data_IF_230224109879
#
_entry.id   IF_230224109879
#
_cell.length_a   1.000
_cell.length_b   1.000
_cell.length_c   1.000
_cell.angle_alpha   90.00
_cell.angle_beta   90.00
_cell.angle_gamma   90.00
#
_symmetry.space_group_name_H-M   'P 1'
#
loop_
_entity.id
_entity.type
_entity.pdbx_description
1 polymer ?
#
# COMPACT_ATOMS: atom_id res chain seq x y z
N UNK A 1 27.46 -1.26 -6.14
CA UNK A 1 26.80 -0.86 -7.05
C UNK A 1 27.16 -0.07 -8.45
N UNK A 2 26.99 -0.92 -9.74
CA UNK A 2 27.30 -0.06 -10.69
C UNK A 2 26.73 1.04 -11.08
N UNK A 3 27.56 2.36 -11.65
CA UNK A 3 26.91 3.23 -11.45
C UNK A 3 25.69 3.32 -12.78
N UNK A 4 25.53 4.20 -12.68
CA UNK A 4 23.60 4.37 -13.13
C UNK A 4 24.02 4.78 -15.17
N UNK A 5 23.40 4.50 -15.33
CA UNK A 5 23.63 4.96 -17.19
C UNK A 5 23.50 6.45 -17.49
N UNK A 6 24.11 7.67 -18.30
CA UNK A 6 23.62 8.44 -18.39
C UNK A 6 21.90 9.12 -18.39
N UNK A 7 21.12 7.84 -19.24
CA UNK A 7 19.93 8.11 -19.65
C UNK A 7 18.73 7.93 -18.04
N UNK A 8 19.76 7.13 -17.30
CA UNK A 8 19.11 6.49 -16.26
C UNK A 8 18.98 7.95 -15.17
N UNK A 9 20.26 8.64 -15.41
CA UNK A 9 20.72 9.71 -14.41
C UNK A 9 19.83 10.81 -14.54
N UNK A 10 19.78 10.67 -16.26
CA UNK A 10 18.72 11.93 -16.71
C UNK A 10 17.36 12.31 -16.44
N UNK A 11 16.88 10.98 -16.60
CA UNK A 11 15.48 10.48 -16.48
C UNK A 11 14.98 10.91 -14.93
N UNK A 12 15.94 9.88 -13.75
CA UNK A 12 15.79 10.18 -12.43
C UNK A 12 16.19 12.03 -11.94
N UNK A 13 16.69 12.55 -12.21
CA UNK A 13 16.97 14.27 -12.44
C UNK A 13 15.75 14.61 -12.85
N UNK A 14 15.05 14.34 -13.91
CA UNK A 14 13.69 14.96 -14.17
C UNK A 14 12.99 14.64 -13.31
N UNK A 15 12.56 13.74 -12.91
CA UNK A 15 11.49 13.09 -11.95
C UNK A 15 11.74 14.08 -10.61
N UNK A 16 13.13 14.09 -10.61
CA UNK A 16 13.07 15.49 -9.05
C UNK A 16 12.92 16.49 -9.12
N UNK A 17 12.85 16.82 -10.32
CA UNK A 17 13.11 18.38 -10.39
C UNK A 17 11.52 19.06 -11.33
N UNK A 18 11.61 19.00 -12.97
CA UNK A 18 10.83 19.57 -13.68
C UNK A 18 9.58 18.74 -13.63
N UNK A 19 9.68 17.36 -13.41
CA UNK A 19 8.27 16.59 -13.34
C UNK A 19 7.42 17.25 -11.61
N UNK A 20 7.82 17.35 -10.40
CA UNK A 20 7.52 18.27 -9.85
C UNK A 20 7.02 19.27 -9.80
N UNK A 21 7.51 20.68 -10.92
CA UNK A 21 7.65 21.60 -11.03
C UNK A 21 6.06 21.68 -11.80
N UNK A 22 5.93 20.88 -12.53
CA UNK A 22 4.99 20.79 -13.66
C UNK A 22 3.76 19.89 -13.21
N UNK A 23 3.57 19.06 -11.86
CA UNK A 23 2.83 18.42 -11.22
C UNK A 23 2.14 19.53 -10.04
N UNK A 24 2.90 20.16 -9.57
CA UNK A 24 2.39 21.12 -9.38
C UNK A 24 1.74 22.19 -9.37
N UNK A 25 2.13 23.52 -10.92
CA UNK A 25 1.88 23.94 -11.39
C UNK A 25 0.45 23.82 -11.64
N UNK A 26 0.12 22.30 -11.98
CA UNK A 26 -1.28 21.73 -12.69
C UNK A 26 -2.11 21.88 -11.20
N UNK A 27 -1.63 21.21 -10.16
CA UNK A 27 -2.50 21.21 -9.00
C UNK A 27 -3.04 22.55 -8.65
N UNK A 28 -1.79 23.54 -8.75
CA UNK A 28 -2.55 25.04 -8.61
C UNK A 28 -3.37 25.71 -9.03
N UNK A 29 -3.87 25.09 -10.48
CA UNK A 29 -4.89 25.03 -11.29
C UNK A 29 -5.40 24.67 -11.01
N UNK A 30 -5.49 23.57 -10.58
CA UNK A 30 -6.72 22.72 -10.41
C UNK A 30 -7.73 23.17 -9.54
N UNK A 31 -7.22 23.41 -8.30
CA UNK A 31 -7.56 23.81 -6.92
C UNK A 31 -7.98 25.01 -6.93
N UNK A 32 -7.82 25.99 -7.50
CA UNK A 32 -8.08 27.15 -8.14
C UNK A 32 -9.94 27.29 -8.66
N UNK A 33 -10.62 26.42 -9.52
CA UNK A 33 -11.60 25.72 -9.47
C UNK A 33 -12.42 26.00 -8.68
N UNK A 34 -14.06 25.93 -9.31
CA UNK A 34 -14.90 25.52 -8.84
C UNK A 34 -14.78 24.24 -8.40
N UNK A 35 -14.92 23.58 -9.42
CA UNK A 35 -14.72 21.86 -9.62
C UNK A 35 -13.50 21.93 -9.66
N UNK A 36 -12.72 21.13 -8.28
CA UNK A 36 -11.34 21.07 -7.93
C UNK A 36 -10.81 19.94 -8.48
N UNK A 37 -12.41 19.15 -9.22
CA UNK A 37 -12.18 17.97 -9.69
C UNK A 37 -11.77 17.65 -10.84
N UNK A 38 -12.28 18.84 -11.58
CA UNK A 38 -11.55 18.85 -13.12
C UNK A 38 -10.91 18.94 -13.39
N UNK A 39 -10.31 18.36 -14.53
CA UNK A 39 -8.66 18.25 -15.35
C UNK A 39 -9.01 18.90 -16.96
N UNK A 40 -10.31 18.80 -17.29
CA UNK A 40 -10.49 18.96 -18.85
C UNK A 40 -10.14 20.51 -18.99
N UNK A 41 -9.73 20.94 -20.52
CA UNK A 41 -9.74 22.27 -20.72
C UNK A 41 -8.41 23.25 -19.76
N UNK A 42 -7.29 22.83 -19.27
CA UNK A 42 -6.75 23.24 -18.23
C UNK A 42 -5.60 22.67 -18.00
N UNK A 43 -4.67 23.53 -18.16
CA UNK A 43 -2.98 23.10 -17.91
C UNK A 43 -2.11 22.67 -19.26
N UNK A 44 -2.70 22.45 -20.32
CA UNK A 44 -2.69 22.33 -21.84
C UNK A 44 -1.39 22.24 -21.90
N UNK A 45 -0.92 23.36 -21.58
CA UNK A 45 0.84 23.82 -21.89
C UNK A 45 2.02 22.45 -21.10
N UNK A 46 1.51 22.86 -19.54
CA UNK A 46 1.96 22.09 -18.78
C UNK A 46 1.87 20.30 -18.99
N UNK A 47 0.68 19.99 -19.71
CA UNK A 47 0.50 18.61 -19.74
C UNK A 47 1.36 18.37 -20.75
N UNK A 48 1.23 19.02 -21.84
CA UNK A 48 2.29 18.52 -22.91
C UNK A 48 3.65 18.55 -22.81
N UNK A 49 3.87 19.80 -21.96
CA UNK A 49 5.53 19.31 -21.54
C UNK A 49 5.37 17.71 -20.67
N UNK A 50 4.70 17.64 -19.67
CA UNK A 50 5.05 16.83 -18.45
C UNK A 50 4.65 15.55 -19.33
N UNK A 51 3.90 15.16 -20.83
CA UNK A 51 3.88 14.06 -21.64
C UNK A 51 5.42 14.15 -22.30
N UNK A 52 5.58 15.30 -23.28
CA UNK A 52 6.80 15.03 -24.20
C UNK A 52 8.36 15.27 -23.52
N UNK A 53 8.13 15.42 -22.59
CA UNK A 53 9.47 15.55 -21.65
C UNK A 53 10.30 13.97 -21.26
N UNK A 54 9.08 13.73 -20.67
CA UNK A 54 9.23 11.94 -20.00
C UNK A 54 9.09 11.31 -21.04
N UNK A 55 8.09 11.44 -22.30
CA UNK A 55 8.63 10.81 -23.62
C UNK A 55 9.66 10.61 -23.79
N UNK A 56 10.47 11.67 -24.32
CA UNK A 56 11.71 11.57 -25.00
C UNK A 56 13.07 10.88 -23.98
N UNK A 57 12.97 11.26 -22.80
CA UNK A 57 13.66 10.31 -21.76
C UNK A 57 13.61 8.80 -21.68
N UNK A 58 12.42 8.51 -21.62
CA UNK A 58 12.00 7.17 -21.72
C UNK A 58 12.58 6.23 -23.12
N UNK A 59 12.20 7.01 -24.03
CA UNK A 59 12.75 6.51 -25.80
C UNK A 59 14.06 6.39 -25.17
N UNK A 60 14.86 7.36 -25.21
CA UNK A 60 16.30 6.84 -24.64
C UNK A 60 16.42 5.66 -23.80
N UNK A 61 15.87 5.80 -23.03
CA UNK A 61 16.32 4.44 -21.74
C UNK A 61 15.69 2.60 -22.76
N UNK A 62 14.78 3.19 -23.41
CA UNK A 62 14.23 1.97 -24.22
C UNK A 62 14.55 1.75 -25.45
N UNK A 63 15.94 2.26 -25.97
CA UNK A 63 17.02 2.05 -26.93
C UNK A 63 17.92 1.44 -26.37
N UNK A 64 18.61 1.95 -25.21
CA UNK A 64 19.41 1.22 -24.54
C UNK A 64 19.26 -0.36 -24.06
N UNK A 65 17.97 -0.92 -24.05
CA UNK A 65 17.69 -2.78 -23.61
C UNK A 65 17.88 -3.04 -22.38
N UNK A 66 18.16 -4.51 -22.27
CA UNK A 66 18.28 -4.54 -21.28
C UNK A 66 19.76 -4.56 -20.49
N UNK A 67 19.96 -3.68 -19.58
CA UNK A 67 21.32 -3.15 -19.04
C UNK A 67 21.55 -4.12 -17.69
N UNK A 68 20.88 -5.00 -17.18
CA UNK A 68 21.17 -6.27 -16.28
C UNK A 68 21.67 -5.40 -15.38
N UNK A 69 21.63 -3.90 -14.65
CA UNK A 69 22.49 -3.49 -13.17
C UNK A 69 21.23 -3.89 -12.14
N UNK A 70 20.95 -4.48 -11.88
CA UNK A 70 20.33 -5.61 -10.78
C UNK A 70 19.43 -4.90 -10.61
N UNK A 71 18.84 -5.42 -9.17
CA UNK A 71 17.09 -5.78 -9.00
C UNK A 71 17.19 -3.74 -8.20
N UNK A 72 18.14 -3.71 -7.67
CA UNK A 72 17.34 -1.96 -6.94
C UNK A 72 17.19 -0.97 -8.10
N UNK A 73 18.35 -0.94 -9.15
CA UNK A 73 18.78 -0.12 -10.48
C UNK A 73 17.15 -0.22 -10.96
N UNK A 74 16.96 -1.53 -11.43
CA UNK A 74 15.81 -1.57 -12.56
C UNK A 74 14.74 -1.58 -11.81
N UNK A 75 14.36 -2.03 -10.55
CA UNK A 75 12.93 -1.22 -9.62
C UNK A 75 12.90 0.54 -9.64
N UNK A 76 14.31 0.96 -9.25
CA UNK A 76 14.05 2.23 -9.27
C UNK A 76 13.76 3.11 -10.24
N UNK A 77 13.89 2.73 -11.41
CA UNK A 77 13.62 2.69 -12.83
C UNK A 77 12.32 2.51 -13.53
N UNK A 78 12.12 1.46 -12.84
CA UNK A 78 10.56 1.39 -13.34
C UNK A 78 10.11 1.97 -12.46
N UNK A 79 10.29 2.37 -11.12
CA UNK A 79 9.44 3.39 -9.94
C UNK A 79 9.59 4.94 -10.71
N UNK A 80 10.40 5.37 -11.34
CA UNK A 80 10.23 6.30 -12.46
C UNK A 80 9.56 6.38 -13.32
N UNK A 81 9.66 5.47 -14.21
CA UNK A 81 8.06 5.05 -15.38
C UNK A 81 6.87 5.03 -14.79
N UNK A 82 6.79 4.79 -13.54
CA UNK A 82 5.70 4.30 -12.98
C UNK A 82 4.89 5.06 -12.70
N UNK A 83 5.44 6.37 -12.30
CA UNK A 83 5.55 7.92 -11.56
C UNK A 83 4.93 8.65 -12.80
N UNK A 84 5.37 8.67 -14.10
CA UNK A 84 5.40 9.31 -14.81
C UNK A 84 4.32 9.01 -15.70
N UNK A 85 3.42 7.74 -15.56
CA UNK A 85 2.54 7.45 -16.38
C UNK A 85 1.30 7.89 -15.42
N UNK A 86 1.84 7.33 -13.92
CA UNK A 86 0.80 7.86 -12.46
C UNK A 86 0.23 9.74 -13.29
N UNK A 87 1.31 10.23 -13.04
CA UNK A 87 0.76 11.81 -13.44
C UNK A 87 0.56 12.02 -14.94
N UNK A 88 0.42 11.03 -16.19
CA UNK A 88 -0.05 11.15 -17.01
C UNK A 88 -1.83 10.98 -16.55
N UNK A 89 -2.21 9.60 -15.85
CA UNK A 89 -3.49 9.30 -15.81
C UNK A 89 -3.93 10.22 -14.81
N UNK A 90 -3.48 10.65 -13.84
CA UNK A 90 -4.03 11.81 -12.79
C UNK A 90 -4.30 12.93 -13.58
N UNK A 91 -3.71 13.30 -15.12
CA UNK A 91 -4.06 14.84 -15.99
C UNK A 91 -4.80 14.65 -16.70
N UNK A 92 -5.46 13.21 -17.23
CA UNK A 92 -6.12 12.72 -17.95
C UNK A 92 -5.70 12.72 -19.26
N UNK A 93 -4.24 12.41 -19.48
CA UNK A 93 -3.48 12.22 -20.36
C UNK A 93 -4.21 11.12 -20.91
N UNK A 94 -3.82 10.20 -19.97
CA UNK A 94 -4.17 8.96 -20.36
C UNK A 94 -5.38 8.42 -19.72
N UNK A 95 -6.50 7.76 -20.07
CA UNK A 95 -7.80 7.40 -19.26
C UNK A 95 -8.29 5.78 -19.51
N UNK A 96 -8.37 4.76 -18.86
CA UNK A 96 -8.64 3.74 -19.21
C UNK A 96 -9.70 2.82 -19.76
N UNK A 97 -10.56 4.08 -19.52
CA UNK A 97 -12.16 4.05 -19.97
C UNK A 97 -12.30 4.19 -21.78
N UNK A 98 -11.89 5.43 -21.72
CA UNK A 98 -11.26 6.54 -23.40
C UNK A 98 -10.22 4.94 -24.60
N UNK A 99 -9.98 4.40 -23.79
CA UNK A 99 -8.80 3.57 -24.25
C UNK A 99 -9.03 1.93 -24.41
N UNK A 100 -8.42 1.26 -25.23
CA UNK A 100 -8.53 -0.39 -25.51
C UNK A 100 -6.64 -0.82 -25.16
N UNK A 101 -6.29 0.55 -25.54
CA UNK A 101 -4.05 0.30 -25.25
C UNK A 101 -3.94 1.70 -25.23
N UNK A 102 -2.84 1.60 -23.64
CA UNK A 102 -2.21 2.98 -23.43
C UNK A 102 -1.60 3.48 -24.39
N UNK A 103 -1.98 4.89 -24.23
CA UNK A 103 -1.51 5.54 -25.83
C UNK A 103 0.18 6.07 -25.25
N UNK A 104 0.60 5.74 -23.80
CA UNK A 104 2.04 5.81 -23.76
C UNK A 104 2.95 4.64 -24.19
N UNK A 105 3.00 4.58 -25.12
CA UNK A 105 3.62 2.98 -25.88
C UNK A 105 5.14 2.65 -25.87
N UNK A 106 6.06 3.80 -25.79
CA UNK A 106 7.05 3.80 -25.10
C UNK A 106 7.19 3.37 -23.45
N UNK A 107 6.79 4.37 -22.67
CA UNK A 107 6.65 4.09 -21.55
C UNK A 107 5.87 2.52 -20.77
N UNK A 108 5.22 1.80 -21.51
CA UNK A 108 4.22 0.80 -21.59
C UNK A 108 5.30 -0.13 -21.50
N UNK A 109 6.08 -0.13 -23.15
CA UNK A 109 7.15 -1.09 -23.43
C UNK A 109 8.20 -1.30 -22.21
N UNK A 110 8.75 -0.49 -21.56
CA UNK A 110 9.79 -0.43 -21.02
C UNK A 110 9.09 -1.06 -19.34
N UNK A 111 7.95 -0.30 -19.22
CA UNK A 111 7.04 -0.62 -18.11
C UNK A 111 7.42 -2.26 -17.45
N UNK A 112 6.46 -2.77 -18.80
CA UNK A 112 6.58 -4.23 -19.02
C UNK A 112 7.62 -4.97 -19.01
N UNK A 113 8.95 -4.81 -19.60
CA UNK A 113 9.89 -5.20 -19.62
C UNK A 113 10.83 -5.58 -18.40
N UNK A 114 10.85 -4.17 -17.29
CA UNK A 114 11.17 -4.35 -16.27
C UNK A 114 10.76 -4.72 -15.56
N UNK A 115 9.10 -4.80 -15.57
CA UNK A 115 8.15 -5.48 -14.20
C UNK A 115 8.30 -7.05 -14.43
N UNK A 116 7.73 -7.47 -16.03
CA UNK A 116 8.22 -9.08 -15.77
C UNK A 116 9.39 -9.30 -15.25
N UNK A 117 10.45 -8.55 -16.04
CA UNK A 117 12.16 -9.16 -16.12
C UNK A 117 12.64 -9.59 -14.02
N UNK A 118 11.75 -9.02 -13.23
CA UNK A 118 12.13 -8.85 -11.71
C UNK A 118 10.52 -8.83 -10.99
N UNK A 119 9.65 -9.49 -11.56
CA UNK A 119 8.81 -10.04 -10.88
C UNK A 119 7.77 -9.13 -10.00
N UNK A 120 7.01 -7.55 -10.87
CA UNK A 120 6.60 -7.24 -10.09
C UNK A 120 5.45 -6.43 -10.98
N UNK A 121 4.89 -6.04 -10.45
CA UNK A 121 3.98 -4.69 -11.47
C UNK A 121 4.46 -3.70 -12.59
N UNK A 122 4.49 -4.05 -13.67
CA UNK A 122 4.82 -2.91 -14.68
C UNK A 122 3.98 -1.77 -14.38
N UNK A 123 4.38 -1.26 -12.83
CA UNK A 123 3.76 0.37 -12.84
C UNK A 123 4.17 1.10 -11.42
N UNK A 124 3.98 2.07 -11.08
CA UNK A 124 4.45 2.63 -9.90
C UNK A 124 3.55 1.78 -8.81
N UNK A 125 4.52 1.73 -7.87
CA UNK A 125 3.90 0.74 -6.30
C UNK A 125 4.47 1.43 -5.29
N UNK A 126 3.54 1.16 -4.06
CA UNK A 126 3.48 1.51 -2.90
C UNK A 126 5.27 1.68 -2.56
N UNK A 127 6.17 1.02 -2.42
CA UNK A 127 7.75 0.91 -2.25
C UNK A 127 8.66 2.26 -2.87
N UNK A 128 8.30 2.45 -4.08
CA UNK A 128 8.65 3.71 -4.80
C UNK A 128 8.88 4.94 -4.03
N UNK A 129 7.70 4.99 -3.32
CA UNK A 129 7.51 6.42 -2.85
C UNK A 129 7.83 6.34 -1.60
N UNK A 130 7.59 5.31 -0.58
CA UNK A 130 7.84 4.34 1.01
C UNK A 130 9.22 4.33 0.88
N UNK A 131 9.40 2.64 1.43
CA UNK A 131 10.55 2.12 1.92
C UNK A 131 11.72 2.40 0.89
N UNK A 132 11.33 2.28 -0.30
CA UNK A 132 12.50 1.84 -1.42
C UNK A 132 12.42 3.88 -2.32
N UNK A 133 12.34 4.77 -1.36
CA UNK A 133 12.56 5.80 -1.95
C UNK A 133 13.65 6.60 -1.56
N UNK A 134 14.87 6.33 -2.75
CA UNK A 134 16.11 7.09 -1.90
C UNK A 134 16.01 9.09 -2.04
N UNK A 135 16.80 9.58 -0.83
CA UNK A 135 16.49 10.54 -0.64
C UNK A 135 18.21 11.37 -1.27
N UNK A 136 17.75 12.46 -2.01
CA UNK A 136 18.96 13.04 -2.47
C UNK A 136 19.36 14.67 -2.09
N UNK A 137 20.38 14.39 -0.87
CA UNK A 137 20.39 16.07 -0.10
C UNK A 137 19.25 16.36 0.75
N UNK A 138 18.14 15.10 1.32
CA UNK A 138 16.82 15.31 2.30
C UNK A 138 15.73 15.15 1.22
N UNK A 139 16.35 15.31 -0.14
CA UNK A 139 14.29 15.43 -0.52
C UNK A 139 14.14 13.83 -1.60
N UNK A 140 13.72 13.40 -1.62
CA UNK A 140 12.88 12.28 -2.04
C UNK A 140 12.14 12.07 -3.09
N UNK A 141 11.79 11.27 -3.84
CA UNK A 141 10.92 11.22 -5.45
C UNK A 141 9.01 11.74 -4.77
N UNK A 142 8.64 12.67 -5.36
CA UNK A 142 7.68 12.60 -4.99
C UNK A 142 6.51 13.23 -6.17
N UNK A 143 5.17 13.55 -6.46
CA UNK A 143 4.69 13.74 -6.94
C UNK A 143 4.35 15.48 -7.51
N UNK A 144 4.29 16.16 -6.58
CA UNK A 144 4.29 17.52 -6.08
C UNK A 144 4.96 18.09 -5.12
N UNK A 145 5.36 18.93 -4.90
CA UNK A 145 6.17 19.60 -3.62
C UNK A 145 4.96 20.46 -2.12
N UNK A 146 3.66 19.49 -2.60
CA UNK A 146 2.77 20.34 -1.17
C UNK A 146 2.97 19.38 -0.49
N UNK A 147 2.29 20.02 0.76
CA UNK A 147 3.09 19.48 1.97
C UNK A 147 1.87 18.38 2.79
N UNK A 148 0.72 17.99 1.93
CA UNK A 148 -0.21 17.24 2.07
C UNK A 148 0.64 16.13 1.64
N UNK A 149 0.94 15.92 0.31
CA UNK A 149 1.90 14.52 0.18
C UNK A 149 3.08 14.45 0.77
N UNK A 150 3.72 14.77 0.69
CA UNK A 150 4.52 14.67 2.43
C UNK A 150 4.37 14.17 3.03
N UNK A 151 3.13 14.62 4.10
CA UNK A 151 2.64 13.96 5.32
C UNK A 151 2.24 12.92 4.71
N UNK A 152 1.37 12.41 4.12
CA UNK A 152 0.77 11.16 3.56
C UNK A 152 1.65 10.44 3.68
N UNK A 153 3.13 10.84 2.64
CA UNK A 153 4.16 9.50 1.99
C UNK A 153 4.84 9.20 3.85
N UNK A 154 4.98 10.24 4.12
CA UNK A 154 6.06 9.55 5.12
C UNK A 154 5.13 9.39 6.46
N UNK A 155 4.15 9.58 6.75
CA UNK A 155 2.98 8.79 7.66
C UNK A 155 2.74 6.95 7.16
N UNK A 156 2.59 6.85 6.31
CA UNK A 156 2.65 5.72 5.13
C UNK A 156 4.08 4.82 5.31
N UNK A 157 5.14 5.50 5.63
CA UNK A 157 6.40 4.59 5.43
C UNK A 157 6.72 4.49 6.58
N UNK A 158 6.19 5.14 8.07
CA UNK A 158 6.31 5.28 9.31
C UNK A 158 5.55 4.00 9.41
N UNK A 159 4.19 4.14 9.37
CA UNK A 159 2.99 2.55 9.37
C UNK A 159 3.49 1.59 8.93
N UNK A 160 4.00 1.44 7.44
CA UNK A 160 4.60 0.36 6.58
C UNK A 160 6.02 -0.40 7.60
N UNK A 161 6.70 0.45 8.43
CA UNK A 161 8.02 -0.17 9.15
C UNK A 161 7.74 -0.62 9.93
N UNK A 162 6.43 -0.41 11.43
CA UNK A 162 6.15 -0.74 12.06
C UNK A 162 5.48 -1.67 11.88
N UNK A 163 4.45 -2.05 10.89
CA UNK A 163 3.97 -3.07 10.76
C UNK A 163 4.57 -4.01 10.41
N UNK A 164 6.27 -4.06 9.79
CA UNK A 164 6.91 -4.76 9.61
C UNK A 164 7.72 -5.09 10.69
N UNK A 165 8.13 -4.43 11.33
CA UNK A 165 8.70 -4.68 13.01
C UNK A 165 7.57 -5.67 13.73
N UNK A 166 6.53 -5.52 13.46
CA UNK A 166 5.49 -6.20 13.98
C UNK A 166 5.55 -7.73 13.85
N UNK A 167 5.44 -7.79 12.27
CA UNK A 167 5.45 -9.16 11.63
C UNK A 167 6.90 -9.66 12.17
N UNK A 168 8.07 -9.61 12.28
CA UNK A 168 9.28 -9.89 11.98
C UNK A 168 9.37 -10.48 13.35
N UNK A 169 9.08 -9.46 14.74
CA UNK A 169 8.81 -9.81 15.72
C UNK A 169 7.84 -11.42 16.08
N UNK A 170 6.32 -12.11 15.29
CA UNK A 170 5.35 -12.75 15.12
C UNK A 170 6.73 -13.93 14.09
N UNK A 171 6.87 -13.82 13.45
CA UNK A 171 7.15 -15.38 12.82
C UNK A 171 8.52 -15.60 13.57
N UNK A 172 9.26 -14.63 14.16
CA UNK A 172 10.42 -15.59 15.39
C UNK A 172 9.90 -16.16 16.37
N UNK A 173 8.61 -16.24 16.66
CA UNK A 173 7.97 -16.99 17.22
C UNK A 173 7.74 -18.03 17.17
N UNK A 174 7.24 -18.59 15.79
CA UNK A 174 7.73 -19.99 15.06
C UNK A 174 8.69 -21.01 15.11
N UNK A 175 9.44 -20.68 15.06
CA UNK A 175 10.67 -21.99 15.86
C UNK A 175 10.69 -22.30 17.00
N UNK A 176 10.17 -21.15 17.58
CA UNK A 176 10.04 -21.52 19.13
C UNK A 176 8.74 -22.02 20.19
N UNK A 177 7.82 -21.79 19.71
CA UNK A 177 6.83 -22.03 20.42
C UNK A 177 5.75 -21.33 21.12
N UNK A 178 4.97 -21.45 21.54
CA UNK A 178 3.67 -20.41 22.22
C UNK A 178 4.15 -20.47 23.63
N UNK A 179 4.73 -21.52 24.21
CA UNK A 179 5.34 -21.85 25.37
C UNK A 179 6.77 -21.45 25.78
N UNK A 180 7.29 -21.33 24.74
CA UNK A 180 8.84 -20.74 25.15
C UNK A 180 8.85 -19.20 25.31
N UNK A 181 9.53 -18.63 26.57
CA UNK A 181 9.77 -17.83 28.01
C UNK A 181 9.91 -16.66 26.77
N UNK A 182 11.19 -16.75 25.83
CA UNK A 182 11.07 -15.81 24.97
C UNK A 182 10.05 -15.44 23.66
N UNK A 183 9.01 -16.12 23.59
CA UNK A 183 7.94 -15.50 23.22
C UNK A 183 7.07 -14.59 23.79
N UNK A 184 7.37 -13.92 24.99
CA UNK A 184 6.64 -13.42 25.99
C UNK A 184 7.30 -12.05 25.66
N UNK A 185 8.47 -11.89 25.33
CA UNK A 185 9.38 -10.90 24.52
C UNK A 185 9.01 -10.26 23.23
N UNK A 186 9.08 -11.41 22.25
CA UNK A 186 8.57 -11.41 20.99
C UNK A 186 6.64 -10.73 20.78
N UNK A 187 6.64 -11.07 21.35
CA UNK A 187 4.98 -10.61 21.48
C UNK A 187 4.92 -9.22 22.44
N UNK A 188 5.55 -8.64 22.99
CA UNK A 188 5.82 -7.42 23.80
C UNK A 188 6.52 -6.72 22.44
N UNK A 189 7.48 -7.01 21.77
CA UNK A 189 8.11 -6.37 20.71
C UNK A 189 6.60 -6.40 19.15
N UNK A 190 6.00 -7.12 19.40
CA UNK A 190 4.51 -6.96 18.18
C UNK A 190 3.87 -5.99 18.75
N UNK A 191 3.68 -6.12 20.09
CA UNK A 191 2.72 -4.89 20.82
C UNK A 191 2.93 -3.56 20.84
N UNK A 192 4.36 -3.40 21.29
CA UNK A 192 4.68 -2.19 21.09
C UNK A 192 4.88 -1.42 19.34
N UNK A 193 5.28 -2.14 18.55
CA UNK A 193 4.92 -1.90 16.83
C UNK A 193 3.74 -1.65 16.71
N UNK A 194 2.71 -2.33 17.02
CA UNK A 194 1.25 -2.47 16.77
C UNK A 194 1.20 -1.10 17.32
N UNK A 195 1.52 -0.28 18.57
CA UNK A 195 0.96 0.60 19.07
C UNK A 195 1.51 1.61 18.12
N UNK A 196 3.03 1.72 17.61
CA UNK A 196 3.42 2.47 17.02
C UNK A 196 2.58 2.89 15.89
N UNK A 197 2.22 2.09 15.25
CA UNK A 197 1.07 1.66 14.45
C UNK A 197 0.19 3.05 14.56
N UNK A 198 -0.99 2.39 15.73
CA UNK A 198 -1.83 3.55 15.96
C UNK A 198 -1.51 4.94 16.28
N UNK A 199 -0.39 5.17 16.67
CA UNK A 199 0.26 6.40 16.97
C UNK A 199 0.58 7.19 15.79
N UNK A 200 1.22 6.34 14.95
CA UNK A 200 1.57 7.06 13.30
C UNK A 200 0.25 7.03 12.32
N UNK A 201 -0.38 6.60 12.39
CA UNK A 201 -2.32 7.13 12.23
C UNK A 201 -2.69 8.09 12.63
N UNK A 202 -2.76 7.91 14.02
CA UNK A 202 -3.04 9.50 14.60
C UNK A 202 -3.02 10.27 14.68
N UNK A 203 -1.26 10.98 14.33
CA UNK A 203 -0.61 11.55 13.62
C UNK A 203 -0.84 12.65 12.47
N UNK A 204 -1.37 11.32 11.24
CA UNK A 204 -1.35 11.46 9.70
C UNK A 204 -2.91 12.38 10.31
N UNK A 205 -3.92 11.75 10.60
CA UNK A 205 -5.23 12.25 10.53
C UNK A 205 -5.20 13.50 11.18
N UNK A 206 -4.28 13.50 12.30
CA UNK A 206 -4.34 14.99 12.73
C UNK A 206 -3.70 16.24 12.14
N UNK A 207 -3.19 15.83 11.37
CA UNK A 207 -2.18 16.58 10.30
C UNK A 207 -2.42 16.79 9.14
N UNK A 208 -3.37 15.88 8.32
CA UNK A 208 -3.63 15.78 6.73
C UNK A 208 -5.07 16.58 6.81
N UNK A 209 -4.72 17.62 5.85
CA UNK A 209 -5.60 18.19 5.26
C UNK A 209 -6.42 17.18 4.25
N UNK A 210 -7.97 17.28 4.08
CA UNK A 210 -8.99 16.08 3.88
C UNK A 210 -8.76 16.58 2.52
N UNK A 211 -9.08 17.73 2.07
CA UNK A 211 -9.46 18.48 1.16
C UNK A 211 -7.98 18.40 0.24
N UNK A 212 -7.06 19.04 0.38
CA UNK A 212 -5.97 18.87 -0.08
C UNK A 212 -5.66 17.31 -0.73
N UNK A 213 -5.91 16.35 0.70
CA UNK A 213 -5.54 15.13 0.35
C UNK A 213 -6.16 14.57 -1.03
N UNK A 214 -7.53 15.24 -1.00
CA UNK A 214 -8.50 14.38 -1.59
C UNK A 214 -8.51 14.56 -2.87
N UNK A 215 -8.22 15.87 -3.38
CA UNK A 215 -7.60 16.33 -4.52
C UNK A 215 -6.57 16.89 -5.39
N UNK A 216 -6.00 16.61 -4.47
CA UNK A 216 -4.12 16.74 -4.85
C UNK A 216 -2.96 15.80 -4.67
N UNK A 217 -3.23 14.91 -3.76
CA UNK A 217 -2.85 13.64 -3.80
C UNK A 217 -3.55 11.82 -3.85
N UNK A 218 -4.53 11.79 -3.56
CA UNK A 218 -5.43 10.45 -4.09
C UNK A 218 -5.27 10.74 -5.42
N UNK A 219 -5.16 11.54 -6.13
CA UNK A 219 -5.40 11.12 -8.25
C UNK A 219 -4.52 10.49 -8.47
N UNK A 220 -3.09 10.79 -8.04
CA UNK A 220 -1.96 10.04 -8.79
C UNK A 220 -2.10 9.07 -8.42
N UNK A 221 -2.95 7.72 -7.47
CA UNK A 221 -2.94 6.95 -7.02
C UNK A 221 -4.61 5.56 -8.01
N UNK A 222 -4.25 6.71 -9.15
CA UNK A 222 -5.95 5.66 -9.99
C UNK A 222 -5.05 4.61 -10.38
N UNK A 223 -6.37 3.76 -11.28
CA UNK A 223 -6.11 2.36 -12.40
C UNK A 223 -5.52 3.41 -13.82
N UNK A 224 -4.74 2.91 -14.20
CA UNK A 224 -4.19 3.13 -15.48
C UNK A 224 -3.72 1.54 -16.50
N UNK A 225 -3.76 1.84 -17.74
CA UNK A 225 -3.34 0.93 -18.20
C UNK A 225 -1.92 1.25 -19.09
N UNK A 226 -1.28 -0.46 -18.72
CA UNK A 226 0.50 -0.65 -19.09
C UNK A 226 -0.21 -1.45 -20.11
N UNK A 227 0.29 -1.19 -21.64
CA UNK A 227 -0.14 -1.85 -22.80
C UNK A 227 -1.49 -2.36 -22.61
N UNK A 228 -2.28 -3.07 -22.43
CA UNK A 228 -3.55 -3.36 -22.99
C UNK A 228 -4.10 -3.75 -21.81
N UNK A 229 -3.32 -3.90 -20.38
CA UNK A 229 -4.26 -4.54 -19.03
C UNK A 229 -4.28 -3.04 -18.09
N UNK A 230 -5.23 -3.43 -17.31
CA UNK A 230 -5.84 -1.77 -16.56
C UNK A 230 -4.80 -2.60 -15.19
N UNK A 231 -4.14 -1.93 -14.82
CA UNK A 231 -3.20 -2.13 -13.54
C UNK A 231 -4.42 -1.28 -12.21
N UNK A 232 -4.68 -1.31 -11.17
CA UNK A 232 -4.90 -1.09 -10.18
C UNK A 232 -3.93 -0.16 -9.59
N UNK A 233 -4.68 0.96 -8.60
CA UNK A 233 -3.48 2.16 -7.97
C UNK A 233 -2.83 1.62 -6.91
N UNK A 234 -1.43 1.98 -6.49
CA UNK A 234 -1.01 1.44 -5.42
C UNK A 234 -2.19 1.34 -3.99
N UNK A 235 -1.70 0.72 -2.96
CA UNK A 235 -2.21 0.67 -1.58
C UNK A 235 -1.23 0.78 -0.96
N UNK A 236 -1.33 1.45 0.33
CA UNK A 236 -0.58 1.38 1.34
C UNK A 236 -0.47 -0.02 2.42
N UNK A 237 -1.43 -0.61 2.02
CA UNK A 237 -1.32 -2.11 2.47
C UNK A 237 -0.68 -3.14 1.50
N UNK A 238 0.09 -2.24 0.20
CA UNK A 238 0.74 -3.12 -0.83
C UNK A 238 2.43 -3.54 -0.12
N UNK A 239 2.36 -4.16 0.87
CA UNK A 239 3.69 -5.21 1.69
C UNK A 239 3.36 -6.22 2.41
N UNK A 240 4.42 -6.93 2.73
CA UNK A 240 3.60 -8.72 3.73
C UNK A 240 3.23 -8.13 4.60
N UNK A 241 3.97 -7.53 5.58
CA UNK A 241 3.73 -7.41 7.13
C UNK A 241 2.07 -7.34 7.95
N UNK A 242 1.98 -6.77 7.22
CA UNK A 242 -0.17 -6.24 7.76
C UNK A 242 -0.76 -7.90 7.49
N UNK A 243 -0.29 -8.99 6.06
CA UNK A 243 -0.99 -9.99 5.91
C UNK A 243 -0.14 -11.43 6.99
N UNK A 244 1.16 -11.09 6.81
CA UNK A 244 1.97 -11.57 7.50
C UNK A 244 1.28 -12.14 9.21
N UNK A 245 1.15 -10.32 9.37
CA UNK A 245 0.01 -10.62 11.16
C UNK A 245 -1.17 -11.05 10.86
N UNK A 246 -1.57 -10.89 10.05
CA UNK A 246 -3.44 -11.43 9.46
C UNK A 246 -3.18 -13.07 10.02
N UNK A 247 -2.31 -13.73 9.33
CA UNK A 247 -2.21 -15.08 8.79
C UNK A 247 -1.80 -15.69 10.29
N UNK A 248 -0.30 -14.70 11.02
CA UNK A 248 0.14 -15.71 11.79
C UNK A 248 -0.51 -15.27 13.25
N UNK A 249 -0.92 -14.64 13.31
CA UNK A 249 -2.13 -14.42 14.49
C UNK A 249 -3.28 -15.26 14.34
N UNK A 250 -3.42 -15.89 13.36
CA UNK A 250 -4.57 -16.63 12.44
C UNK A 250 -5.93 -15.87 12.73
N UNK A 251 -5.84 -14.66 12.37
CA UNK A 251 -7.37 -13.58 12.36
C UNK A 251 -7.90 -13.96 11.15
N UNK A 252 -6.77 -14.08 10.22
CA UNK A 252 -7.39 -14.35 8.63
C UNK A 252 -7.42 -15.92 8.49
N UNK A 253 -7.78 -16.28 7.30
CA UNK A 253 -7.57 -17.59 6.83
C UNK A 253 -7.52 -17.99 4.94
N UNK A 254 -5.84 -18.21 5.24
CA UNK A 254 -5.47 -18.65 3.79
C UNK A 254 -6.47 -19.52 2.74
N UNK A 255 -7.12 -20.69 3.46
CA UNK A 255 -7.93 -21.39 2.81
C UNK A 255 -9.62 -20.96 2.12
N UNK A 256 -9.59 -19.50 2.62
CA UNK A 256 -11.33 -19.16 1.88
C UNK A 256 -10.72 -18.26 1.10
N UNK A 257 -11.29 -18.54 -0.31
CA UNK A 257 -11.41 -17.92 -1.44
C UNK A 257 -11.25 -16.45 -1.83
N UNK A 258 -11.82 -15.46 -0.83
CA UNK A 258 -12.12 -14.27 -0.23
C UNK A 258 -10.65 -13.91 -0.06
N UNK A 259 -10.34 -14.53 0.81
CA UNK A 259 -8.98 -13.88 1.34
C UNK A 259 -7.79 -14.39 0.88
N UNK A 260 -7.57 -15.48 0.16
CA UNK A 260 -6.88 -15.85 -1.40
C UNK A 260 -6.10 -15.04 -2.74
N UNK A 261 -7.80 -14.63 -2.93
CA UNK A 261 -7.95 -14.07 -3.88
C UNK A 261 -7.15 -12.29 -3.96
N UNK A 262 -7.46 -11.56 -2.44
CA UNK A 262 -7.30 -10.75 -2.00
C UNK A 262 -5.11 -10.21 -2.00
N UNK A 263 -4.57 -11.62 -1.63
CA UNK A 263 -3.24 -11.97 -1.76
C UNK A 263 -2.45 -12.07 -3.16
N UNK A 264 -3.52 -13.21 -3.45
CA UNK A 264 -3.37 -12.91 -5.18
C UNK A 264 -3.03 -11.39 -5.87
N UNK A 265 -3.86 -10.91 -5.74
CA UNK A 265 -4.25 -9.48 -6.67
C UNK A 265 -3.06 -8.57 -5.83
N UNK A 266 -2.42 -8.39 -5.03
CA UNK A 266 -1.77 -7.40 -4.57
C UNK A 266 -0.09 -8.25 -4.32
N UNK A 267 0.24 -9.64 -4.85
CA UNK A 267 1.71 -9.88 -4.82
C UNK A 267 2.45 -9.52 -5.81
N UNK A 268 2.14 -9.00 -6.70
CA UNK A 268 2.90 -8.13 -7.74
C UNK A 268 2.77 -6.56 -7.74
N UNK A 269 2.48 -5.78 -6.57
CA UNK A 269 2.25 -4.82 -5.76
C UNK A 269 3.42 -4.81 -4.79
N UNK A 270 4.11 -5.96 -4.35
CA UNK A 270 5.11 -5.67 -3.31
C UNK A 270 6.25 -6.29 -3.62
N UNK A 271 7.15 -5.76 -2.87
CA UNK A 271 8.96 -6.65 -3.10
C UNK A 271 8.69 -8.00 -3.34
N UNK A 272 9.60 -8.53 -4.17
CA UNK A 272 10.05 -9.91 -4.19
C UNK A 272 10.02 -10.94 -3.21
N UNK A 273 10.69 -10.51 -2.37
CA UNK A 273 10.92 -10.71 -1.00
C UNK A 273 9.55 -10.85 -0.14
N UNK A 274 8.84 -9.81 0.14
CA UNK A 274 7.83 -9.63 0.60
C UNK A 274 6.58 -11.19 -0.18
N UNK A 275 6.93 -11.21 -0.74
CA UNK A 275 6.15 -12.45 -1.77
C UNK A 275 6.75 -13.22 -1.58
N UNK A 276 7.63 -13.54 -1.05
CA UNK A 276 8.07 -14.80 -0.55
C UNK A 276 7.65 -15.23 0.69
N UNK A 277 8.02 -14.64 1.51
CA UNK A 277 7.65 -14.42 2.96
C UNK A 277 5.80 -14.89 3.26
N UNK A 278 5.11 -14.04 2.49
CA UNK A 278 3.74 -13.70 2.15
C UNK A 278 3.17 -15.35 1.86
N UNK A 279 3.72 -15.93 0.76
CA UNK A 279 3.31 -17.21 0.47
C UNK A 279 3.68 -18.03 1.44
N UNK A 280 4.61 -17.84 1.89
CA UNK A 280 5.33 -19.05 3.08
C UNK A 280 4.04 -19.07 4.18
N UNK A 281 3.73 -18.01 4.60
CA UNK A 281 2.98 -17.77 5.82
C UNK A 281 1.47 -18.92 5.47
N UNK A 282 1.23 -18.58 3.79
CA UNK A 282 -0.35 -19.27 4.02
C UNK A 282 0.01 -20.63 3.88
N UNK A 283 0.98 -21.60 4.27
CA UNK A 283 1.10 -22.61 4.43
C UNK A 283 1.90 -23.14 5.83
N UNK A 284 1.92 -22.10 7.00
CA UNK A 284 2.46 -22.60 8.04
C UNK A 284 1.36 -22.59 9.35
N UNK A 285 1.53 -23.23 10.31
CA UNK A 285 0.74 -22.85 11.54
C UNK A 285 0.56 -21.42 11.88
N UNK A 286 -0.80 -21.08 12.73
CA UNK A 286 -0.63 -19.80 13.17
C UNK A 286 -1.28 -19.97 15.27
N UNK A 287 -0.36 -18.80 15.69
CA UNK A 287 -0.63 -18.55 17.32
C UNK A 287 -1.88 -19.17 18.13
N UNK A 288 -2.91 -18.52 17.25
CA UNK A 288 -4.26 -18.79 17.77
C UNK A 288 -4.84 -20.66 17.90
N UNK A 289 -4.20 -20.83 17.14
CA UNK A 289 -4.61 -22.41 16.62
C UNK A 289 -3.88 -23.14 17.99
N UNK A 290 -2.59 -22.75 17.61
CA UNK A 290 -1.73 -23.32 18.66
C UNK A 290 -2.33 -22.83 20.60
N UNK A 291 -2.91 -21.67 20.88
CA UNK A 291 -3.55 -21.47 21.94
C UNK A 291 -4.08 -22.37 22.61
N UNK A 292 -5.22 -22.74 21.39
CA UNK A 292 -6.70 -23.53 21.78
C UNK A 292 -6.50 -24.78 21.94
N UNK A 293 -5.77 -25.23 21.02
CA UNK A 293 -4.79 -26.24 21.40
C UNK A 293 -4.18 -26.64 22.53
N UNK A 294 -3.55 -25.67 23.39
CA UNK A 294 -2.99 -25.40 24.56
C UNK A 294 -3.75 -25.73 25.83
N UNK A 295 -5.31 -26.08 25.29
CA UNK A 295 -6.09 -25.07 26.58
C UNK A 295 -6.17 -26.22 27.77
N UNK A 296 -5.71 -27.05 28.04
CA UNK A 296 -4.86 -28.00 29.18
C UNK A 296 -4.21 -27.79 30.00
N UNK A 297 -3.47 -26.76 29.39
CA UNK A 297 -1.97 -26.10 30.10
C UNK A 297 -2.63 -24.47 30.66
N UNK A 298 -3.70 -24.41 30.95
CA UNK A 298 -4.39 -22.86 31.41
C UNK A 298 -3.35 -22.68 32.70
N UNK A 299 -3.15 -23.93 33.51
CA UNK A 299 -3.00 -23.37 34.86
C UNK A 299 -1.45 -23.06 34.85
N UNK A 300 -0.61 -22.97 33.57
CA UNK A 300 0.63 -22.94 33.49
C UNK A 300 1.17 -21.32 33.14
N UNK A 301 2.34 -20.97 34.19
CA UNK A 301 2.57 -19.71 34.17
C UNK A 301 2.41 -19.28 32.73
N UNK A 302 3.38 -19.79 32.07
CA UNK A 302 3.69 -19.65 30.51
C UNK A 302 2.66 -19.04 30.01
N UNK A 303 1.38 -20.19 29.64
CA UNK A 303 -0.15 -19.73 28.90
C UNK A 303 -0.40 -18.82 29.84
N UNK A 304 -0.74 -18.30 31.32
CA UNK A 304 -1.34 -17.30 31.34
C UNK A 304 -0.62 -16.14 31.16
N UNK A 305 0.76 -15.69 31.01
CA UNK A 305 1.25 -14.63 30.66
C UNK A 305 1.39 -14.89 29.10
N UNK A 306 1.73 -15.52 28.26
CA UNK A 306 1.67 -15.19 26.89
C UNK A 306 0.07 -15.00 25.84
N UNK A 307 -0.78 -15.89 26.55
CA UNK A 307 -1.99 -15.92 26.46
C UNK A 307 -2.74 -14.58 26.45
N UNK A 308 -2.04 -13.69 27.37
CA UNK A 308 -2.70 -12.57 27.91
C UNK A 308 -2.30 -11.47 27.01
N UNK A 309 -0.84 -11.70 26.46
CA UNK A 309 0.29 -10.58 25.49
C UNK A 309 -0.91 -10.78 24.55
N UNK A 310 -0.63 -12.01 23.91
CA UNK A 310 -1.10 -12.69 22.13
C UNK A 310 -2.49 -11.68 22.43
N UNK A 311 -3.29 -11.98 22.93
CA UNK A 311 -4.75 -11.54 23.40
C UNK A 311 -4.68 -9.86 23.06
N UNK A 312 -3.65 -9.44 23.44
CA UNK A 312 -3.61 -7.68 23.55
C UNK A 312 -3.09 -7.48 21.99
N UNK A 313 -2.11 -8.48 21.79
CA UNK A 313 -1.78 -7.84 20.35
C UNK A 313 -3.01 -8.06 19.38
N UNK A 314 -3.58 -9.14 19.25
CA UNK A 314 -4.75 -9.02 18.25
C UNK A 314 -5.87 -8.12 18.30
N UNK A 315 -5.96 -7.34 19.92
CA UNK A 315 -6.80 -6.59 19.98
C UNK A 315 -6.13 -5.16 19.28
N UNK A 316 -4.92 -5.16 19.36
CA UNK A 316 -4.47 -4.00 19.39
C UNK A 316 -4.15 -3.87 17.12
N UNK A 317 -3.98 -5.16 16.76
CA UNK A 317 -4.55 -5.41 15.51
C UNK A 317 -5.60 -4.93 14.58
N UNK A 318 -6.56 -5.35 15.66
CA UNK A 318 -7.57 -5.14 15.39
C UNK A 318 -8.54 -3.63 14.96
N UNK A 319 -7.81 -2.98 16.23
CA UNK A 319 -8.08 -1.49 16.64
C UNK A 319 -7.25 -0.85 15.82
N UNK A 320 -6.01 -1.01 14.68
CA UNK A 320 -5.54 -0.27 14.17
C UNK A 320 -6.27 -0.36 12.64
N UNK A 321 -6.84 -1.52 12.57
CA UNK A 321 -7.72 -2.31 11.51
C UNK A 321 -9.03 -0.80 11.38
N UNK A 322 -9.62 -0.67 12.51
CA UNK A 322 -10.68 -0.14 12.86
C UNK A 322 -10.76 1.30 12.74
N UNK A 323 -9.48 1.50 13.40
CA UNK A 323 -8.67 3.49 13.08
C UNK A 323 -8.80 3.45 11.40
N UNK A 324 -7.95 2.92 10.99
CA UNK A 324 -7.76 2.89 9.52
C UNK A 324 -8.79 3.26 8.51
N UNK A 325 -9.97 2.30 9.08
CA UNK A 325 -11.39 2.06 7.91
C UNK A 325 -12.24 3.47 8.91
N UNK A 326 -12.27 3.69 9.80
CA UNK A 326 -13.12 4.87 10.26
C UNK A 326 -12.25 5.97 9.90
N UNK A 327 -11.05 6.09 10.32
CA UNK A 327 -10.66 7.43 10.01
C UNK A 327 -9.92 8.14 8.69
N UNK A 328 -9.16 6.67 8.12
CA UNK A 328 -8.60 6.97 6.78
C UNK A 328 -9.66 6.94 5.64
N UNK A 329 -10.44 5.47 5.84
CA UNK A 329 -11.50 5.49 4.58
C UNK A 329 -12.76 6.55 4.70
N UNK A 330 -13.05 6.77 5.89
CA UNK A 330 -14.50 7.22 6.30
C UNK A 330 -14.09 9.12 6.12
N UNK A 331 -13.36 9.38 6.52
CA UNK A 331 -13.24 10.83 5.87
C UNK A 331 -12.60 11.16 5.43
N UNK A 332 -11.27 10.87 4.61
CA UNK A 332 -10.46 11.43 3.16
C UNK A 332 -11.24 10.15 1.73
N UNK A 333 -12.17 9.02 1.98
CA UNK A 333 -12.71 8.88 0.81
C UNK A 333 -14.22 9.13 1.02
N UNK A 334 -14.61 8.41 1.84
CA UNK A 334 -16.31 8.42 1.93
C UNK A 334 -16.41 9.75 2.00
N UNK A 335 -16.62 10.17 2.94
CA UNK A 335 -17.15 11.81 3.34
C UNK A 335 -16.85 12.73 1.89
N UNK A 336 -15.73 12.87 1.45
CA UNK A 336 -15.14 13.82 0.32
C UNK A 336 -16.06 13.33 -1.03
N UNK A 337 -16.25 11.99 -1.21
CA UNK A 337 -17.19 11.37 -2.36
C UNK A 337 -18.69 12.16 -2.44
N UNK A 338 -19.18 12.10 -1.17
CA UNK A 338 -20.78 12.70 -1.03
C UNK A 338 -20.96 14.35 -1.87
N UNK A 339 -19.85 15.06 -1.84
CA UNK A 339 -19.98 15.91 -1.80
C UNK A 339 -19.76 16.21 -3.49
N UNK A 340 -19.17 15.10 -4.18
CA UNK A 340 -18.53 15.11 -5.60
C UNK A 340 -19.31 14.97 -6.54
N UNK A 341 -19.52 15.68 -7.61
CA UNK A 341 -20.18 15.28 -8.91
C UNK A 341 -20.12 14.04 -9.56
N UNK A 342 -21.45 13.41 -9.90
CA UNK A 342 -21.68 12.03 -9.83
C UNK A 342 -20.81 11.48 -11.02
N UNK A 343 -20.20 12.59 -12.14
CA UNK A 343 -19.13 11.88 -13.47
C UNK A 343 -18.03 11.62 -12.64
N UNK A 344 -17.47 12.12 -11.23
CA UNK A 344 -16.49 11.46 -11.51
C UNK A 344 -15.91 10.79 -10.13
N UNK A 345 -17.23 9.97 -9.54
CA UNK A 345 -17.68 8.89 -8.43
C UNK A 345 -16.91 7.90 -9.07
N UNK A 346 -17.15 7.25 -10.72
CA UNK A 346 -15.81 6.28 -11.09
C UNK A 346 -14.77 6.03 -11.06
N UNK A 347 -13.85 7.18 -10.84
CA UNK A 347 -12.37 7.50 -10.53
C UNK A 347 -11.87 7.62 -9.33
N UNK A 348 -12.94 7.42 -7.93
CA UNK A 348 -12.51 7.53 -6.79
C UNK A 348 -11.41 6.55 -6.44
N UNK A 349 -11.93 5.48 -6.99
CA UNK A 349 -11.20 4.79 -6.35
C UNK A 349 -9.36 3.87 -6.94
N UNK A 350 -8.77 3.91 -5.86
CA UNK A 350 -7.27 3.34 -6.17
C UNK A 350 -7.49 1.75 -6.58
N UNK A 351 -8.63 0.98 -6.35
CA UNK A 351 -8.62 -0.61 -6.71
C UNK A 351 -9.65 -1.19 -7.55
N UNK A 352 -9.94 -0.68 -8.33
CA UNK A 352 -10.66 -0.73 -9.47
C UNK A 352 -12.01 -0.90 -9.21
N UNK A 353 -12.75 -1.63 -8.39
CA UNK A 353 -14.19 -1.93 -8.32
C UNK A 353 -15.03 -0.48 -7.61
N UNK A 354 -16.24 -0.44 -8.01
CA UNK A 354 -16.90 0.80 -7.53
C UNK A 354 -17.12 0.77 -5.80
N UNK A 355 -17.01 2.55 -5.54
CA UNK A 355 -16.80 2.66 -3.78
C UNK A 355 -17.52 1.87 -2.76
N UNK A 356 -19.03 1.28 -3.55
CA UNK A 356 -19.81 0.95 -2.35
C UNK A 356 -19.30 -0.57 -2.48
N UNK A 357 -18.27 -1.65 -3.53
CA UNK A 357 -18.14 -2.69 -3.33
C UNK A 357 -16.58 -2.61 -2.69
N UNK A 358 -15.90 -1.96 -3.07
CA UNK A 358 -14.22 -1.51 -2.08
C UNK A 358 -14.57 -1.06 -0.78
N UNK A 359 -15.93 -0.82 0.13
CA UNK A 359 -16.20 -0.41 1.27
C UNK A 359 -16.97 -1.68 1.50
N UNK A 360 -17.41 -2.17 1.13
CA UNK A 360 -17.85 -3.33 2.08
C UNK A 360 -17.02 -4.55 1.63
N UNK A 361 -16.15 -4.64 1.27
CA UNK A 361 -14.80 -5.44 0.89
C UNK A 361 -13.38 -5.13 2.36
N UNK A 362 -13.56 -3.79 2.18
CA UNK A 362 -12.66 -3.32 3.64
C UNK A 362 -13.38 -3.26 4.96
N UNK A 363 -14.41 -3.21 4.70
CA UNK A 363 -15.14 -3.72 6.06
C UNK A 363 -14.99 -5.03 6.49
N UNK A 364 -15.64 -6.06 5.71
CA UNK A 364 -15.12 -7.52 6.25
C UNK A 364 -13.65 -7.91 6.95
N UNK A 365 -12.68 -7.20 5.97
CA UNK A 365 -11.33 -7.11 6.35
C UNK A 365 -11.18 -6.18 7.63
N UNK A 366 -11.43 -5.53 7.81
CA UNK A 366 -11.68 -4.97 9.34
C UNK A 366 -12.51 -5.60 10.11
N UNK A 367 -13.08 -6.43 9.96
CA UNK A 367 -13.88 -7.00 11.09
C UNK A 367 -13.28 -8.47 11.23
N UNK A 368 -12.82 -8.63 10.47
CA UNK A 368 -11.47 -10.18 10.28
C UNK A 368 -10.45 -9.84 11.23
N UNK A 369 -10.06 -8.81 11.34
CA UNK A 369 -8.73 -8.32 11.91
C UNK A 369 -9.32 -7.79 13.47
N UNK A 370 -10.46 -7.14 13.69
CA UNK A 370 -11.00 -7.31 14.92
C UNK A 370 -11.70 -8.35 15.70
N UNK A 371 -11.81 -8.91 15.14
CA UNK A 371 -12.56 -10.59 15.53
C UNK A 371 -13.73 -10.52 15.65
N UNK A 372 -14.40 -9.31 15.09
CA UNK A 372 -16.03 -8.76 15.33
C UNK A 372 -16.70 -10.00 15.24
N UNK A 373 -18.08 -10.31 16.04
CA UNK A 373 -19.08 -10.94 15.75
C UNK A 373 -19.78 -10.56 14.34
N UNK A 374 -20.02 -11.61 13.54
CA UNK A 374 -20.53 -11.82 12.38
C UNK A 374 -21.20 -12.81 11.89
N UNK A 375 -22.46 -13.19 11.25
CA UNK A 375 -22.71 -14.04 10.75
C UNK A 375 -22.55 -14.43 9.46
N UNK A 376 -22.60 -13.74 7.96
CA UNK A 376 -21.77 -13.45 6.88
C UNK A 376 -20.52 -13.70 6.24
N UNK A 377 -19.41 -13.78 7.65
CA UNK A 377 -18.06 -14.15 6.85
C UNK A 377 -17.60 -15.00 8.60
N UNK A 378 -16.64 -15.94 8.34
CA UNK A 378 -16.12 -16.17 9.24
C UNK A 378 -15.02 -15.28 9.71
N UNK A 379 -14.72 -14.93 11.36
CA UNK A 379 -13.78 -14.51 12.37
C UNK A 379 -13.82 -15.16 13.93
N UNK A 380 -12.84 -14.66 14.11
CA UNK A 380 -12.51 -15.45 15.41
C UNK A 380 -13.13 -14.84 16.66
N UNK A 381 -14.13 -14.06 16.34
CA UNK A 381 -14.96 -13.98 17.41
C UNK A 381 -15.04 -14.73 18.73
N UNK A 382 -15.53 -16.22 18.65
CA UNK A 382 -15.98 -16.93 19.50
C UNK A 382 -14.64 -17.66 19.93
N UNK A 383 -13.31 -17.83 19.20
CA UNK A 383 -12.16 -18.06 19.55
C UNK A 383 -11.42 -17.41 20.20
N UNK A 384 -11.19 -16.11 20.27
CA UNK A 384 -10.90 -15.33 20.55
C UNK A 384 -11.44 -14.92 22.24
N UNK A 385 -13.13 -15.26 22.13
CA UNK A 385 -13.65 -15.10 23.77
C UNK A 385 -13.59 -16.74 24.67
N UNK A 386 -13.60 -17.72 24.09
CA UNK A 386 -12.89 -18.79 24.11
C UNK A 386 -11.55 -18.81 25.15
N UNK A 387 -10.50 -17.93 24.26
CA UNK A 387 -9.51 -17.89 25.00
C UNK A 387 -9.09 -16.96 26.64
N UNK A 388 -10.50 -15.77 26.47
CA UNK A 388 -10.36 -14.67 27.34
C UNK A 388 -10.73 -15.93 28.71
N UNK A 389 -12.02 -16.61 28.55
CA UNK A 389 -12.74 -17.38 29.70
C UNK A 389 -11.60 -18.60 29.91
N UNK A 390 -10.73 -18.86 29.11
CA UNK A 390 -9.72 -19.49 29.49
C UNK A 390 -8.63 -19.03 30.70
N UNK A 391 -8.22 -17.33 30.49
CA UNK A 391 -7.22 -16.60 31.57
C UNK A 391 -7.95 -17.07 32.80
N UNK A 392 -7.05 -16.96 34.22
CA UNK A 392 -7.69 -17.08 35.48
C UNK A 392 -7.40 -16.06 35.92
#
# INVERSE_FOLDING_TARGET
MKPATFNTEAFDDWIRSRFVELNSELEQLYYQQTDRANVLDIGAEAKLALESEGRELITALLDEGNTDEGFDSAFDLLGNVGLYMAACRRHEITEPSRETTSPLAEASALAMHIGASIGVTPRFATAHLTTHNRAHNGIYKRFTDLPAEKLFVDYNTKGILAYKRAADALLKIQPLGISHPICHDLLRVAKQALQDVIESNTQLFNRLDTDRFFYCVRPYYKPYRVGSVIYRGANAGDFAGINVIDLTLGLCFANEASYSQMLVDKFLYMMPEDQQILRECMRRPNLMDDFLQAKDSANQTWYQENLRLFIEVCELHGETAIQHHNELVTKYIAEPSTSMEQQHLAKVTASGPPLHVLLGSLERLRDRRAAAQRSDIRTRYYEIKKLKESLR
#
